data_IF_111059691722
#
_entry.id   IF_111059691722
#
_cell.length_a   1.000
_cell.length_b   1.000
_cell.length_c   1.000
_cell.angle_alpha   90.00
_cell.angle_beta   90.00
_cell.angle_gamma   90.00
#
_symmetry.space_group_name_H-M   'P 1'
#
loop_
_entity.id
_entity.type
_entity.pdbx_description
1 polymer ?
#
# COMPACT_ATOMS: atom_id res chain seq x y z
N UNK A 1 -18.48 -15.80 -2.92
CA UNK A 1 -18.71 -14.65 -2.10
C UNK A 1 -17.13 -14.20 -2.58
N UNK A 2 -17.12 -12.80 -2.92
CA UNK A 2 -15.66 -11.95 -3.44
C UNK A 2 -15.84 -10.95 -2.46
N UNK A 3 -14.82 -10.98 -1.23
CA UNK A 3 -14.64 -10.15 -0.18
C UNK A 3 -13.35 -9.43 -0.37
N UNK A 4 -13.23 -8.32 -0.87
CA UNK A 4 -12.07 -7.44 -0.54
C UNK A 4 -11.72 -6.78 1.04
N UNK A 5 -11.57 -7.51 1.32
CA UNK A 5 -11.47 -7.07 2.63
C UNK A 5 -9.69 -5.65 2.32
N UNK A 6 -9.92 -4.91 2.99
CA UNK A 6 -9.02 -3.51 2.78
C UNK A 6 -9.50 -2.74 3.69
N UNK A 7 -7.91 -2.23 4.30
CA UNK A 7 -8.17 -0.98 5.19
C UNK A 7 -7.73 0.39 4.82
N UNK A 8 -8.69 1.40 4.91
CA UNK A 8 -8.19 2.57 4.83
C UNK A 8 -7.61 3.20 6.17
N UNK A 9 -6.55 3.84 6.32
CA UNK A 9 -6.02 4.46 7.49
C UNK A 9 -5.66 5.61 6.67
N UNK A 10 -6.06 6.89 7.34
CA UNK A 10 -5.31 8.27 7.49
C UNK A 10 -4.23 8.95 8.31
N UNK A 11 -3.00 8.77 7.95
CA UNK A 11 -2.07 8.86 8.58
C UNK A 11 -1.45 10.12 8.46
N UNK A 12 -0.41 10.98 9.77
CA UNK A 12 0.01 12.39 9.17
C UNK A 12 1.51 11.51 8.74
N UNK A 13 2.05 12.50 7.71
CA UNK A 13 3.64 12.13 7.04
C UNK A 13 4.63 13.49 7.99
N UNK A 14 4.60 12.13 9.31
CA UNK A 14 5.56 13.36 10.68
C UNK A 14 5.38 13.10 11.87
N UNK A 15 6.86 13.28 12.67
CA UNK A 15 6.10 13.25 13.86
C UNK A 15 6.13 14.35 15.23
N UNK A 16 5.63 14.06 16.47
CA UNK A 16 5.35 14.94 17.39
C UNK A 16 6.73 14.66 18.00
N UNK A 17 7.54 15.99 18.28
CA UNK A 17 8.69 15.74 18.97
C UNK A 17 8.97 17.01 19.76
N UNK A 18 9.99 16.93 20.67
CA UNK A 18 10.01 18.01 21.72
C UNK A 18 10.56 19.29 20.98
N UNK A 19 10.35 20.62 21.29
CA UNK A 19 10.54 21.82 20.77
C UNK A 19 11.44 22.29 21.43
N UNK A 20 12.42 21.67 22.77
CA UNK A 20 13.53 22.04 23.37
C UNK A 20 12.80 23.26 24.15
N UNK A 21 11.53 23.65 24.50
CA UNK A 21 10.87 24.63 25.70
C UNK A 21 9.44 23.74 26.32
N UNK A 22 10.22 22.86 26.62
CA UNK A 22 9.02 21.84 27.23
C UNK A 22 7.72 21.26 26.47
N UNK A 23 7.23 21.75 25.38
CA UNK A 23 6.19 21.51 24.19
C UNK A 23 6.88 20.10 23.58
N UNK A 24 5.78 19.88 22.80
CA UNK A 24 6.05 19.10 21.81
C UNK A 24 5.41 19.89 20.24
N UNK A 25 6.27 20.04 19.15
CA UNK A 25 5.81 20.61 17.73
C UNK A 25 5.56 19.40 16.87
N UNK A 26 4.65 19.39 15.80
CA UNK A 26 4.91 18.34 15.00
C UNK A 26 5.87 18.78 13.84
N UNK A 27 7.12 18.38 13.45
CA UNK A 27 7.62 17.54 12.49
C UNK A 27 7.55 16.82 11.21
N UNK A 28 6.98 17.55 10.05
CA UNK A 28 7.08 17.17 9.22
C UNK A 28 8.02 16.11 8.71
N UNK A 29 7.79 14.96 8.37
CA UNK A 29 8.64 14.16 7.66
C UNK A 29 8.26 14.30 5.81
N UNK A 30 10.03 14.74 5.13
CA UNK A 30 10.17 14.87 3.78
C UNK A 30 10.03 13.31 3.37
N UNK A 31 9.04 13.10 2.69
CA UNK A 31 8.90 11.54 1.87
C UNK A 31 10.04 11.10 0.50
N UNK A 32 10.88 10.46 0.88
CA UNK A 32 11.42 9.64 -0.20
C UNK A 32 11.08 8.58 -0.58
N UNK A 33 11.28 8.54 -2.20
CA UNK A 33 11.07 7.67 -2.93
C UNK A 33 11.41 5.80 -2.60
N UNK A 34 12.67 6.04 -1.68
CA UNK A 34 12.94 4.63 -1.48
C UNK A 34 12.45 4.32 -0.13
N UNK A 35 11.63 5.23 0.62
CA UNK A 35 11.45 4.52 2.06
C UNK A 35 9.64 3.88 2.00
N UNK A 36 9.13 3.79 1.00
CA UNK A 36 7.83 2.75 0.49
C UNK A 36 8.17 1.08 0.73
N UNK A 37 9.71 0.80 0.33
CA UNK A 37 9.90 -0.62 0.33
C UNK A 37 9.89 -1.37 1.90
N UNK A 38 10.88 -0.24 2.67
CA UNK A 38 11.20 -1.02 3.85
C UNK A 38 9.37 -0.82 4.40
N UNK A 39 8.56 0.31 4.38
CA UNK A 39 7.10 0.20 4.88
C UNK A 39 6.35 -0.82 4.51
N UNK A 40 6.78 -1.68 2.99
CA UNK A 40 5.96 -2.54 2.51
C UNK A 40 6.11 -3.67 3.35
N UNK A 41 7.18 -4.07 3.33
CA UNK A 41 7.76 -5.39 4.20
C UNK A 41 7.27 -5.06 5.48
N UNK A 42 7.94 -4.16 6.22
CA UNK A 42 7.57 -4.27 7.78
C UNK A 42 5.71 -4.50 8.10
N UNK A 43 4.27 -3.78 7.16
CA UNK A 43 2.92 -4.23 6.58
C UNK A 43 2.91 -5.26 6.90
N UNK A 44 4.07 -6.39 5.48
CA UNK A 44 3.56 -7.55 5.21
C UNK A 44 3.67 -7.90 6.44
N UNK A 45 5.29 -8.38 7.16
CA UNK A 45 5.39 -8.89 8.15
C UNK A 45 4.35 -9.16 9.21
N UNK A 46 4.17 -7.47 9.67
CA UNK A 46 3.22 -7.44 10.99
C UNK A 46 1.88 -7.98 10.27
N UNK A 47 1.43 -8.30 9.01
CA UNK A 47 0.25 -8.85 8.53
C UNK A 47 0.52 -10.43 8.81
N UNK A 48 1.38 -10.94 8.23
CA UNK A 48 1.91 -12.65 8.46
C UNK A 48 1.63 -13.12 10.33
N UNK A 49 2.31 -12.11 10.63
CA UNK A 49 2.47 -12.60 12.39
C UNK A 49 0.88 -12.58 12.72
N UNK A 50 0.12 -11.58 11.87
CA UNK A 50 -1.49 -11.41 12.92
C UNK A 50 -2.22 -12.68 12.28
N UNK A 51 -2.09 -13.04 11.59
CA UNK A 51 -2.14 -13.91 10.60
C UNK A 51 -1.93 -15.59 11.53
N UNK A 52 -0.83 -15.84 11.33
CA UNK A 52 -0.48 -16.47 12.71
C UNK A 52 -0.87 -16.76 13.88
N UNK A 53 -0.98 -15.56 14.32
CA UNK A 53 -1.70 -15.54 15.36
C UNK A 53 -2.96 -15.77 15.76
N UNK A 54 -4.19 -15.69 14.61
CA UNK A 54 -4.81 -15.67 14.34
C UNK A 54 -5.50 -16.92 13.62
N UNK A 55 -4.21 -18.50 13.83
CA UNK A 55 -4.38 -19.63 12.80
C UNK A 55 -4.89 -19.74 11.76
N UNK A 56 -4.61 -18.37 10.90
CA UNK A 56 -4.62 -18.58 9.44
C UNK A 56 -3.07 -19.18 8.91
N UNK A 57 -2.67 -20.34 8.24
CA UNK A 57 -1.55 -20.84 7.79
C UNK A 57 -1.05 -20.12 7.35
N UNK A 58 0.25 -20.04 7.42
CA UNK A 58 1.19 -19.11 6.83
C UNK A 58 1.38 -20.18 5.08
N UNK A 59 0.11 -20.23 4.49
CA UNK A 59 0.17 -20.87 2.90
C UNK A 59 0.64 -19.64 1.80
N UNK A 60 1.10 -20.00 1.10
CA UNK A 60 1.03 -19.41 -0.26
C UNK A 60 -0.09 -20.11 -1.28
N UNK A 61 -0.78 -21.37 -0.13
CA UNK A 61 -1.49 -22.29 -0.94
C UNK A 61 -3.10 -21.36 -0.93
N UNK A 62 -2.74 -20.73 -1.79
CA UNK A 62 -4.00 -20.01 -2.29
C UNK A 62 -3.50 -18.73 -3.50
N UNK A 63 -2.62 -18.38 -3.45
CA UNK A 63 -1.98 -18.09 -4.50
C UNK A 63 -1.66 -18.39 -5.89
N UNK A 64 -2.08 -20.02 -5.94
CA UNK A 64 -1.76 -20.50 -7.33
C UNK A 64 -3.13 -20.87 -7.50
N UNK A 65 -4.12 -20.66 -6.73
CA UNK A 65 -5.72 -20.86 -6.90
C UNK A 65 -5.82 -19.77 -7.97
N UNK A 66 -6.89 -20.02 -8.72
CA UNK A 66 -7.83 -19.26 -9.56
C UNK A 66 -8.28 -17.81 -9.05
N UNK A 67 -7.90 -16.70 -8.97
CA UNK A 67 -8.57 -15.65 -8.75
C UNK A 67 -9.72 -15.67 -9.23
N UNK A 68 -10.68 -16.23 -8.67
CA UNK A 68 -12.08 -16.19 -9.31
C UNK A 68 -12.69 -14.54 -9.41
N UNK A 69 -11.66 -13.53 -8.87
CA UNK A 69 -12.25 -12.23 -9.30
C UNK A 69 -11.68 -11.67 -10.89
N UNK A 70 -10.31 -12.34 -11.08
CA UNK A 70 -9.85 -12.38 -12.25
C UNK A 70 -10.57 -12.80 -13.07
N UNK A 71 -11.38 -14.19 -12.76
CA UNK A 71 -12.34 -14.69 -13.71
C UNK A 71 -13.78 -14.06 -13.90
N UNK A 72 -14.60 -13.56 -12.94
CA UNK A 72 -15.44 -12.47 -13.15
C UNK A 72 -15.43 -11.29 -13.66
N UNK A 73 -14.16 -10.87 -13.52
CA UNK A 73 -14.28 -8.93 -13.89
C UNK A 73 -12.61 -9.09 -14.33
N UNK A 74 -12.49 -10.01 -15.74
CA UNK A 74 -10.99 -9.69 -15.86
C UNK A 74 -10.16 -8.69 -16.65
N UNK A 75 -11.19 -7.84 -17.11
CA UNK A 75 -10.51 -6.45 -17.51
C UNK A 75 -10.14 -5.34 -16.06
N UNK A 76 -10.58 -5.49 -15.17
CA UNK A 76 -10.89 -4.64 -13.86
C UNK A 76 -9.57 -5.54 -12.70
N UNK A 77 -9.39 -7.12 -13.04
CA UNK A 77 -8.25 -7.37 -12.18
C UNK A 77 -6.84 -7.24 -13.07
N UNK A 78 -7.03 -7.10 -14.44
CA UNK A 78 -5.81 -6.61 -15.42
C UNK A 78 -5.76 -4.90 -15.24
N UNK A 79 -6.65 -4.27 -14.93
CA UNK A 79 -6.43 -3.32 -14.01
C UNK A 79 -5.84 -2.53 -12.67
N UNK A 80 -5.88 -3.52 -11.98
CA UNK A 80 -5.64 -3.45 -10.72
C UNK A 80 -4.14 -3.90 -11.09
N UNK A 81 -3.85 -5.23 -11.35
CA UNK A 81 -2.80 -5.85 -11.52
C UNK A 81 -1.58 -4.99 -12.15
N UNK A 82 -1.67 -4.35 -12.94
CA UNK A 82 -1.48 -3.52 -13.56
C UNK A 82 -0.80 -2.25 -12.85
N UNK A 83 -1.35 -1.66 -11.70
CA UNK A 83 -1.07 -1.03 -11.08
C UNK A 83 -0.21 -1.43 -9.79
N UNK A 84 -0.70 -2.40 -9.06
CA UNK A 84 0.06 -3.06 -8.03
C UNK A 84 1.70 -4.17 -8.34
N UNK A 85 1.33 -4.33 -9.62
CA UNK A 85 2.35 -5.86 -10.06
C UNK A 85 3.54 -4.77 -10.86
N UNK A 86 2.67 -3.82 -11.71
CA UNK A 86 3.67 -3.01 -12.99
C UNK A 86 3.95 -1.81 -12.25
N UNK A 87 3.23 -1.08 -10.85
CA UNK A 87 3.75 0.41 -10.37
C UNK A 87 3.46 1.27 -11.90
N UNK A 88 2.17 0.64 -12.93
CA UNK A 88 1.56 2.06 -13.81
C UNK A 88 0.18 2.60 -13.78
N UNK A 89 -0.30 3.25 -13.29
CA UNK A 89 -1.34 4.19 -13.32
C UNK A 89 -2.31 3.38 -14.40
N UNK A 90 -3.34 2.94 -13.92
CA UNK A 90 -4.19 2.09 -14.80
C UNK A 90 -5.49 2.69 -15.02
N UNK A 91 -5.95 3.92 -14.24
CA UNK A 91 -7.31 4.64 -14.78
C UNK A 91 -6.55 5.92 -14.70
N UNK A 92 -7.51 7.21 -15.54
CA UNK A 92 -7.05 8.43 -15.41
C UNK A 92 -6.90 8.53 -16.68
N UNK A 93 -6.24 10.01 -16.96
CA UNK A 93 -5.38 10.49 -17.96
C UNK A 93 -3.78 9.94 -18.29
N UNK A 94 -3.40 9.54 -17.57
CA UNK A 94 -2.27 8.82 -17.13
C UNK A 94 -2.04 7.40 -17.36
N UNK A 95 -3.23 6.71 -17.14
CA UNK A 95 -3.15 5.37 -17.79
C UNK A 95 -1.84 4.40 -18.73
N UNK A 96 -1.31 4.00 -18.19
CA UNK A 96 -0.25 3.16 -19.08
C UNK A 96 1.76 4.21 -18.47
N UNK A 97 1.41 5.01 -17.74
CA UNK A 97 2.56 6.00 -17.23
C UNK A 97 2.71 5.13 -15.88
N UNK A 98 4.07 5.04 -15.76
CA UNK A 98 4.34 4.64 -14.30
C UNK A 98 3.69 5.73 -13.34
N UNK A 99 3.16 4.94 -12.46
CA UNK A 99 2.37 5.42 -10.97
C UNK A 99 3.45 5.88 -9.80
N UNK A 100 4.36 6.93 -10.64
CA UNK A 100 5.45 7.77 -9.57
C UNK A 100 3.97 8.18 -9.44
N UNK A 101 3.72 8.82 -7.57
CA UNK A 101 3.55 9.73 -6.98
C UNK A 101 3.99 10.94 -7.03
N UNK A 102 4.34 12.00 -8.48
CA UNK A 102 4.89 12.98 -8.25
C UNK A 102 4.94 13.68 -7.56
N UNK A 103 5.50 13.93 -6.26
CA UNK A 103 5.32 14.83 -4.66
C UNK A 103 5.00 16.52 -5.65
N UNK A 104 3.93 16.73 -5.81
CA UNK A 104 3.31 18.28 -6.09
C UNK A 104 4.16 19.35 -5.47
N UNK A 105 5.09 19.99 -6.51
CA UNK A 105 5.87 21.13 -5.57
C UNK A 105 4.67 22.20 -5.61
N UNK A 106 4.94 22.18 -4.91
CA UNK A 106 4.04 23.74 -4.30
C UNK A 106 5.07 24.84 -4.13
N UNK A 107 4.62 25.43 -5.13
CA UNK A 107 5.61 26.90 -5.14
C UNK A 107 6.91 27.02 -6.21
#
# INVERSE_FOLDING_TARGET
MNLNVHIHAFVLDGVFASDGRGGVAFRAHERQDDEVGPLLVTIQRRLEALLHRRGLPEGRDGYDAPDRWAEDAPTLAGLAAASVLHGVAALDARAGAPAFLRASRSV
#
